data_IF_094762310062
#
_entry.id   IF_094762310062
#
_cell.length_a   1.000
_cell.length_b   1.000
_cell.length_c   1.000
_cell.angle_alpha   90.00
_cell.angle_beta   90.00
_cell.angle_gamma   90.00
#
_symmetry.space_group_name_H-M   'P 1'
#
loop_
_entity.id
_entity.type
_entity.pdbx_description
1 polymer ?
#
# COMPACT_ATOMS: atom_id res chain seq x y z
N UNK A 1 -3.58 -20.03 -8.71
CA UNK A 1 -3.85 -19.05 -8.25
C UNK A 1 -4.01 -18.82 -6.48
N UNK A 2 -4.79 -20.17 -5.54
CA UNK A 2 -5.14 -19.96 -4.62
C UNK A 2 -3.45 -19.90 -3.50
N UNK A 3 -2.51 -20.43 -3.91
CA UNK A 3 -1.02 -20.23 -3.24
C UNK A 3 -0.39 -18.50 -3.10
N UNK A 4 -0.75 -17.54 -4.63
CA UNK A 4 -0.47 -16.55 -4.40
C UNK A 4 -1.36 -15.37 -3.66
N UNK A 5 -2.46 -15.84 -3.72
CA UNK A 5 -3.59 -15.24 -2.65
C UNK A 5 -3.40 -15.18 -1.35
N UNK A 6 -3.12 -16.31 -0.52
CA UNK A 6 -2.46 -16.60 0.51
C UNK A 6 -1.14 -15.78 1.11
N UNK A 7 -0.49 -15.50 -0.39
CA UNK A 7 1.13 -15.09 0.46
C UNK A 7 0.69 -13.68 0.07
N UNK A 8 -0.37 -12.95 -0.31
CA UNK A 8 -0.66 -11.74 -0.71
C UNK A 8 -1.52 -11.47 0.72
N UNK A 9 -2.12 -12.23 1.67
CA UNK A 9 -2.74 -11.98 2.24
C UNK A 9 -1.88 -11.74 3.51
N UNK A 10 -0.73 -12.48 3.82
CA UNK A 10 0.28 -12.78 4.70
C UNK A 10 1.05 -11.75 4.52
N UNK A 11 1.42 -10.78 3.42
CA UNK A 11 1.71 -9.65 3.64
C UNK A 11 0.95 -7.97 3.73
N UNK A 12 0.07 -8.76 3.80
CA UNK A 12 -1.43 -7.68 3.89
C UNK A 12 -1.41 -7.59 5.51
N UNK A 13 -1.66 -8.70 5.90
CA UNK A 13 -1.91 -8.65 7.52
C UNK A 13 -0.51 -8.55 7.92
N UNK A 14 0.57 -8.99 7.76
CA UNK A 14 1.97 -8.38 8.37
C UNK A 14 2.00 -7.18 8.34
N UNK A 15 1.72 -6.19 7.14
CA UNK A 15 2.05 -4.48 7.13
C UNK A 15 1.35 -3.72 7.70
N UNK A 16 -0.41 -5.04 7.62
CA UNK A 16 -1.15 -4.17 9.03
C UNK A 16 -1.23 -3.94 10.30
N UNK A 17 -0.19 -5.21 10.68
CA UNK A 17 -0.26 -5.43 11.95
C UNK A 17 1.38 -4.25 12.50
N UNK A 18 2.06 -3.83 11.68
CA UNK A 18 3.42 -2.72 11.44
C UNK A 18 2.98 -1.42 11.90
N UNK A 19 2.13 -1.46 10.82
CA UNK A 19 1.34 0.39 10.45
C UNK A 19 0.16 0.60 11.35
N UNK A 20 -0.54 0.13 11.52
CA UNK A 20 -2.01 -0.64 12.08
C UNK A 20 -3.27 -0.28 11.19
N UNK A 21 -4.22 -0.88 10.96
CA UNK A 21 -5.30 -1.10 10.04
C UNK A 21 -5.96 0.33 9.03
N UNK A 22 -6.28 1.30 10.32
CA UNK A 22 -6.94 2.66 9.82
C UNK A 22 -5.30 2.95 8.57
N UNK A 23 -4.26 2.89 9.22
CA UNK A 23 -3.05 3.56 7.93
C UNK A 23 -3.08 2.88 7.11
N UNK A 24 -2.78 1.52 7.05
CA UNK A 24 -3.13 0.57 5.90
C UNK A 24 -4.35 0.96 4.67
N UNK A 25 -5.56 1.07 5.43
CA UNK A 25 -6.87 1.65 4.50
C UNK A 25 -6.25 3.15 3.90
N UNK A 26 -5.94 4.10 4.66
CA UNK A 26 -5.37 5.11 3.71
C UNK A 26 -4.26 4.92 2.91
N UNK A 27 -3.53 3.94 2.98
CA UNK A 27 -2.33 3.68 1.97
C UNK A 27 -2.82 3.28 1.01
N UNK A 28 -4.34 2.54 0.93
CA UNK A 28 -5.20 1.85 0.00
C UNK A 28 -5.46 2.50 -1.02
N UNK A 29 -6.14 3.68 -0.36
CA UNK A 29 -7.51 4.90 -0.42
C UNK A 29 -6.30 5.88 -1.56
N UNK A 30 -4.87 5.95 -1.15
CA UNK A 30 -4.04 6.97 -1.56
C UNK A 30 -3.90 6.48 -2.86
N UNK A 31 -3.29 5.22 -2.68
CA UNK A 31 -3.12 3.98 -3.80
C UNK A 31 -4.12 3.81 -4.81
N UNK A 32 -5.28 3.59 -4.24
CA UNK A 32 -6.43 3.57 -5.65
C UNK A 32 -6.91 5.00 -5.96
N UNK A 33 -6.75 6.44 -5.37
CA UNK A 33 -6.61 7.54 -6.25
C UNK A 33 -5.79 7.77 -7.08
N UNK A 34 -4.39 7.23 -6.77
CA UNK A 34 -3.23 7.29 -7.64
C UNK A 34 -3.01 6.58 -9.26
N UNK A 35 -4.11 5.69 -9.00
CA UNK A 35 -4.26 4.72 -10.14
C UNK A 35 -5.19 5.44 -10.57
N UNK A 36 -6.50 5.53 -9.86
CA UNK A 36 -7.53 6.59 -10.51
C UNK A 36 -7.15 7.40 -11.70
N UNK A 37 -6.10 8.51 -11.24
CA UNK A 37 -5.01 9.54 -12.02
C UNK A 37 -5.06 9.22 -13.92
N UNK A 38 -4.40 7.58 -13.77
CA UNK A 38 -4.47 7.10 -14.88
C UNK A 38 -5.24 6.10 -15.49
N UNK A 39 -5.85 5.32 -14.66
CA UNK A 39 -6.91 4.50 -15.33
C UNK A 39 -8.31 4.78 -14.41
N UNK A 40 -9.34 5.30 -14.92
CA UNK A 40 -10.61 5.26 -14.29
C UNK A 40 -11.12 3.90 -13.59
N UNK A 41 -10.61 3.07 -14.41
CA UNK A 41 -11.21 1.68 -14.47
C UNK A 41 -10.23 1.11 -12.61
N UNK A 42 -10.00 1.88 -11.86
CA UNK A 42 -9.49 1.57 -10.82
C UNK A 42 -10.12 2.16 -9.80
N UNK A 43 -11.74 2.12 -10.50
CA UNK A 43 -12.91 2.24 -9.39
C UNK A 43 -13.11 0.65 -9.20
N UNK A 44 -13.13 0.18 -9.86
CA UNK A 44 -12.74 -1.55 -9.46
C UNK A 44 -12.45 -2.04 -8.28
N UNK A 45 -11.17 -1.72 -8.14
CA UNK A 45 -10.37 -2.19 -7.31
C UNK A 45 -11.38 -2.04 -5.52
N UNK A 46 -11.76 -2.83 -5.31
CA UNK A 46 -12.54 -2.45 -3.41
C UNK A 46 -11.04 -3.59 -2.55
N UNK A 47 -11.29 -2.56 -1.09
CA UNK A 47 -10.92 -3.07 -0.42
C UNK A 47 -11.65 -2.91 1.01
N UNK A 48 -11.31 -3.74 2.11
CA UNK A 48 -11.69 -2.94 3.33
C UNK A 48 -10.71 -3.49 4.78
N UNK A 49 -11.32 -3.78 5.64
CA UNK A 49 -10.10 -4.54 6.70
C UNK A 49 -9.45 -5.47 6.82
N UNK A 50 -10.25 -6.86 6.15
CA UNK A 50 -10.32 -8.18 5.60
C UNK A 50 -9.21 -7.72 4.36
N UNK A 51 -9.07 -7.21 3.57
CA UNK A 51 -8.27 -7.14 2.59
C UNK A 51 -8.78 -6.45 1.49
N UNK A 52 -7.70 -6.56 0.12
CA UNK A 52 -7.76 -6.39 -1.38
C UNK A 52 -8.11 -7.28 -2.11
N UNK A 53 -9.39 -6.71 -3.14
CA UNK A 53 -10.42 -7.46 -3.99
C UNK A 53 -9.48 -6.91 -5.26
N UNK A 54 -9.30 -7.86 -6.14
CA UNK A 54 -8.98 -7.18 -7.74
C UNK A 54 -10.28 -8.13 -8.52
N UNK A 55 -11.28 -8.87 -8.16
CA UNK A 55 -12.15 -10.01 -9.08
C UNK A 55 -12.85 -8.96 -10.24
N UNK A 56 -13.19 -7.67 -9.47
CA UNK A 56 -13.90 -6.53 -10.54
C UNK A 56 -13.09 -6.39 -11.76
N UNK A 57 -11.91 -6.31 -11.79
CA UNK A 57 -10.74 -6.26 -12.41
C UNK A 57 -10.60 -7.22 -13.63
N UNK A 58 -11.29 -8.41 -13.74
CA UNK A 58 -11.57 -9.33 -14.55
C UNK A 58 -12.43 -9.18 -15.36
N UNK A 59 -13.21 -8.35 -15.13
CA UNK A 59 -13.81 -8.12 -16.50
C UNK A 59 -13.59 -7.46 -17.23
N UNK A 60 -12.52 -6.73 -17.49
CA UNK A 60 -11.23 -5.91 -18.51
C UNK A 60 -10.59 -7.22 -19.08
N UNK A 61 -9.37 -6.90 -20.06
CA UNK A 61 -9.09 -7.94 -20.80
C UNK A 61 -7.98 -7.83 -19.80
N UNK A 62 -7.39 -8.90 -20.42
CA UNK A 62 -6.39 -9.43 -18.97
C UNK A 62 -4.48 -8.38 -18.85
N UNK A 63 -4.55 -7.98 -20.24
CA UNK A 63 -3.66 -7.28 -20.14
C UNK A 63 -3.68 -6.05 -19.28
N UNK A 64 -4.81 -5.08 -19.32
CA UNK A 64 -5.29 -3.94 -18.87
C UNK A 64 -5.86 -4.27 -17.42
N UNK A 65 -6.04 -5.62 -17.10
CA UNK A 65 -6.39 -6.19 -15.36
C UNK A 65 -4.87 -6.40 -14.73
N UNK A 66 -3.86 -6.56 -15.94
CA UNK A 66 -2.69 -6.85 -15.41
C UNK A 66 -1.74 -5.45 -14.68
N UNK A 67 -2.06 -4.32 -15.94
CA UNK A 67 -1.24 -3.20 -15.75
C UNK A 67 -1.70 -2.52 -14.62
N UNK A 68 -3.12 -2.19 -14.63
CA UNK A 68 -3.98 -1.67 -13.48
C UNK A 68 -3.39 -2.23 -11.93
N UNK A 69 -3.53 -3.92 -11.74
CA UNK A 69 -3.10 -4.07 -10.72
C UNK A 69 -1.94 -4.01 -10.22
N UNK A 70 -0.80 -3.94 -11.52
CA UNK A 70 0.34 -3.67 -11.27
C UNK A 70 0.61 -2.47 -10.88
N UNK A 71 -0.03 -0.82 -11.27
CA UNK A 71 0.78 0.41 -10.95
C UNK A 71 -0.07 0.32 -9.50
N UNK A 72 -1.53 -0.27 -8.95
CA UNK A 72 -2.12 0.19 -7.79
C UNK A 72 -0.71 -0.56 -6.77
N UNK A 73 -0.64 -1.84 -7.07
CA UNK A 73 0.53 -2.49 -6.05
C UNK A 73 1.62 -1.68 -5.94
N UNK A 74 2.57 -1.34 -7.19
CA UNK A 74 3.51 -0.28 -6.79
C UNK A 74 2.98 0.97 -6.43
N UNK A 75 2.11 1.38 -6.74
CA UNK A 75 1.67 2.50 -5.53
C UNK A 75 1.25 2.27 -3.59
N UNK A 76 0.75 1.34 -3.94
CA UNK A 76 0.98 0.82 -2.36
C UNK A 76 2.85 0.76 -1.93
N UNK A 77 3.25 -0.09 -2.30
CA UNK A 77 5.14 -0.23 -1.93
C UNK A 77 5.52 0.91 -2.18
N UNK A 78 4.72 2.11 -2.74
CA UNK A 78 5.74 3.57 -2.96
C UNK A 78 5.15 4.34 -1.46
N UNK A 79 4.10 4.49 -1.32
CA UNK A 79 3.44 4.80 -0.10
C UNK A 79 3.75 4.04 1.00
N UNK A 80 4.31 3.20 1.41
CA UNK A 80 4.61 2.21 2.60
C UNK A 80 6.51 2.59 2.73
N UNK A 81 6.84 2.44 1.47
CA UNK A 81 8.78 2.81 1.14
C UNK A 81 8.38 4.10 2.01
N UNK A 82 7.73 5.51 1.85
CA UNK A 82 7.73 6.66 2.17
C UNK A 82 7.71 6.62 3.39
N UNK A 83 6.49 6.17 4.19
CA UNK A 83 6.10 6.31 5.85
C UNK A 83 7.41 5.52 6.89
N UNK A 84 8.02 4.08 5.63
CA UNK A 84 9.32 3.83 6.73
C UNK A 84 10.74 5.07 6.68
N UNK A 85 10.46 5.59 5.23
CA UNK A 85 11.68 6.31 4.94
C UNK A 85 11.60 7.29 5.93
N UNK A 86 10.25 8.38 6.61
CA UNK A 86 10.28 9.15 7.01
C UNK A 86 10.68 8.72 8.82
N UNK A 87 9.86 7.53 8.69
CA UNK A 87 10.31 7.21 10.71
C UNK A 87 11.53 7.11 10.84
N UNK A 88 12.94 6.44 10.15
CA UNK A 88 14.06 6.21 9.62
C UNK A 88 14.31 8.03 10.18
N UNK A 89 13.99 9.24 9.34
CA UNK A 89 14.80 10.07 9.19
C UNK A 89 14.13 11.08 10.45
N UNK A 90 13.43 10.31 10.95
CA UNK A 90 12.75 11.23 12.26
C UNK A 90 13.42 10.52 13.69
N UNK A 91 13.61 9.12 13.36
CA UNK A 91 14.59 8.58 14.47
C UNK A 91 16.26 9.11 14.45
N UNK A 92 16.74 9.28 13.29
CA UNK A 92 18.09 9.43 13.20
C UNK A 92 17.85 11.46 13.85
N UNK A 93 16.99 11.78 13.65
CA UNK A 93 17.07 13.07 14.26
C UNK A 93 17.20 13.14 15.45
N UNK A 94 15.98 12.73 15.87
CA UNK A 94 16.03 12.44 17.43
C UNK A 94 17.62 11.87 18.09
N UNK A 95 18.10 11.11 17.71
CA UNK A 95 19.42 10.69 18.14
C UNK A 95 20.44 11.96 18.00
N UNK A 96 20.71 12.70 16.87
CA UNK A 96 21.55 13.62 16.55
C UNK A 96 20.91 14.95 17.90
N UNK A 97 19.61 14.96 18.07
CA UNK A 97 19.62 16.08 19.12
C UNK A 97 19.68 15.48 20.61
N UNK A 98 19.98 14.59 20.96
CA UNK A 98 19.51 14.07 22.25
C UNK A 98 21.33 14.17 22.11
N UNK A 99 22.16 14.15 20.96
CA UNK A 99 23.79 13.75 21.06
C UNK A 99 24.35 15.30 20.87
N UNK A 100 23.38 16.25 20.32
CA UNK A 100 23.95 17.83 20.43
C UNK A 100 23.22 18.15 21.59
N UNK A 101 23.27 17.71 22.85
CA UNK A 101 22.69 18.22 24.10
C UNK A 101 21.72 18.74 24.12
N UNK A 102 20.96 19.31 23.06
CA UNK A 102 19.27 19.77 23.38
C UNK A 102 18.74 19.06 24.10
N UNK A 103 18.15 19.21 25.27
CA UNK A 103 17.05 18.38 26.13
C UNK A 103 16.13 19.34 27.09
#
# INVERSE_FOLDING_TARGET
>A
MHRYKEMTMEIFQSVTQAIGIHAMLLVLEHARWKTRQQYEEAALIEFSEEGISLVRLEQLSPEKTEEIAHFFLMSIVATLGRLVGIQIASQLTEQLKVYAGES
#
